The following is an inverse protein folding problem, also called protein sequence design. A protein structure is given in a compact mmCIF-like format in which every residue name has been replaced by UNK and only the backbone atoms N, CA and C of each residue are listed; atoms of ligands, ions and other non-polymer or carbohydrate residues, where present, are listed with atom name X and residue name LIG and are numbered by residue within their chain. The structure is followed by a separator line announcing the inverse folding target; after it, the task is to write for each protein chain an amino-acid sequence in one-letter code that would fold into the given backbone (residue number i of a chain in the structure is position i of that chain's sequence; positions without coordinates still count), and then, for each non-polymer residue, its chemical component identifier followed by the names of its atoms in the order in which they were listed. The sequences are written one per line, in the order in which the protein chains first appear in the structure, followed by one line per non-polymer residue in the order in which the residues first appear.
data_IF_623805821087
#
_entry.id   IF_623805821087
#
_cell.length_a   1.000
_cell.length_b   1.000
_cell.length_c   1.000
_cell.angle_alpha   90.00
_cell.angle_beta   90.00
_cell.angle_gamma   90.00
#
_symmetry.space_group_name_H-M   'P 1'
#
loop_
_entity.id
_entity.type
_entity.pdbx_description
1 polymer ?
#
# COMPACT_ATOMS: atom_id res chain seq x y z
N UNK A 1 -35.37 29.72 -63.39
CA UNK A 1 -34.19 30.53 -64.49
C UNK A 1 -32.68 29.44 -64.57
N UNK A 2 -33.47 28.68 -65.95
CA UNK A 2 -32.45 27.83 -66.20
C UNK A 2 -31.17 28.72 -67.53
N UNK A 3 -30.10 28.33 -67.07
CA UNK A 3 -29.09 28.00 -68.59
C UNK A 3 -28.47 26.67 -67.90
N UNK A 4 -28.04 25.88 -68.98
CA UNK A 4 -27.98 25.55 -70.34
C UNK A 4 -26.82 26.57 -70.85
N UNK A 5 -26.05 25.79 -71.44
CA UNK A 5 -25.46 25.07 -72.20
C UNK A 5 -23.91 24.93 -72.30
N UNK A 6 -23.74 23.38 -72.63
CA UNK A 6 -22.25 23.35 -73.35
C UNK A 6 -21.85 23.66 -74.68
N UNK A 7 -20.84 22.85 -75.19
CA UNK A 7 -19.99 21.88 -75.36
C UNK A 7 -18.22 22.46 -75.71
N UNK A 8 -17.79 21.74 -75.40
CA UNK A 8 -16.43 21.23 -76.97
C UNK A 8 -14.84 20.97 -76.69
N UNK A 9 -14.43 20.08 -77.21
CA UNK A 9 -13.36 19.07 -77.15
C UNK A 9 -11.99 19.95 -77.82
N UNK A 10 -11.05 19.20 -77.08
CA UNK A 10 -9.58 19.81 -77.93
C UNK A 10 -8.63 19.06 -77.35
N UNK A 11 -9.16 17.49 -78.00
CA UNK A 11 -7.96 16.20 -77.89
C UNK A 11 -6.39 16.88 -79.64
N UNK A 12 -5.53 17.47 -78.40
CA UNK A 12 -4.19 17.10 -78.89
C UNK A 12 -3.20 16.93 -77.94
N UNK A 13 -2.32 16.62 -76.98
CA UNK A 13 -1.22 15.51 -78.02
C UNK A 13 -0.99 14.33 -77.29
N UNK A 14 -0.55 12.75 -78.02
CA UNK A 14 0.22 12.03 -77.82
C UNK A 14 1.34 12.54 -77.34
N UNK A 15 2.22 12.43 -76.50
CA UNK A 15 3.36 12.51 -76.25
C UNK A 15 3.78 10.95 -75.23
N UNK A 16 3.77 10.31 -76.12
CA UNK A 16 4.54 8.73 -75.36
C UNK A 16 5.87 9.45 -74.88
N UNK A 17 6.36 9.17 -73.75
CA UNK A 17 8.12 8.99 -72.98
C UNK A 17 7.64 9.12 -71.57
N UNK A 18 7.48 7.85 -71.26
CA UNK A 18 8.49 6.46 -70.92
C UNK A 18 9.46 7.16 -69.40
N UNK A 19 8.75 6.35 -68.36
CA UNK A 19 9.41 6.55 -67.15
C UNK A 19 8.71 6.01 -66.22
N UNK A 20 8.42 4.81 -66.14
CA UNK A 20 9.15 3.75 -65.29
C UNK A 20 9.09 4.05 -63.73
N UNK A 21 8.04 3.51 -63.41
CA UNK A 21 8.20 3.36 -61.60
C UNK A 21 8.15 4.24 -60.99
N UNK A 22 7.39 5.16 -61.07
CA UNK A 22 6.75 5.30 -59.51
C UNK A 22 6.63 4.44 -58.35
N UNK A 23 7.77 4.04 -57.94
CA UNK A 23 7.77 3.01 -57.02
C UNK A 23 7.05 3.41 -56.10
N UNK A 24 6.43 2.34 -55.62
CA UNK A 24 5.06 1.47 -54.95
C UNK A 24 6.39 1.99 -53.69
N UNK A 25 5.87 2.97 -52.52
CA UNK A 25 6.14 2.60 -51.38
C UNK A 25 7.40 1.75 -50.79
N UNK A 26 8.30 2.31 -50.92
CA UNK A 26 9.86 1.61 -50.12
C UNK A 26 9.34 1.37 -48.74
N UNK A 27 8.36 0.92 -48.23
CA UNK A 27 7.89 1.16 -46.68
C UNK A 27 8.25 -0.31 -46.34
N UNK A 28 9.21 -0.55 -47.00
CA UNK A 28 10.62 -2.29 -46.86
C UNK A 28 11.74 -1.21 -46.60
N UNK A 29 11.76 -0.53 -45.70
CA UNK A 29 13.07 -0.37 -44.57
C UNK A 29 13.04 -1.63 -44.11
N UNK A 30 13.59 -2.63 -44.80
CA UNK A 30 13.50 -3.97 -44.60
C UNK A 30 14.77 -4.19 -43.14
N UNK A 31 14.02 -3.77 -42.21
CA UNK A 31 14.47 -4.08 -40.79
C UNK A 31 15.85 -4.72 -40.71
N UNK A 32 17.01 -4.64 -40.47
CA UNK A 32 18.10 -5.48 -40.48
C UNK A 32 17.67 -6.74 -39.43
N UNK A 33 18.07 -8.36 -39.93
CA UNK A 33 17.78 -8.92 -39.21
C UNK A 33 17.74 -9.04 -37.58
N UNK A 34 18.76 -7.96 -37.01
CA UNK A 34 19.30 -8.06 -35.89
C UNK A 34 18.15 -6.47 -34.88
N UNK A 35 18.09 -5.64 -35.97
CA UNK A 35 17.00 -4.74 -35.68
C UNK A 35 15.62 -5.26 -35.30
N UNK A 36 15.52 -5.90 -35.67
CA UNK A 36 13.63 -7.10 -35.41
C UNK A 36 13.74 -7.88 -34.44
N UNK A 37 15.17 -8.40 -34.28
CA UNK A 37 15.32 -9.39 -32.98
C UNK A 37 15.02 -8.49 -31.56
N UNK A 38 16.42 -7.31 -32.07
CA UNK A 38 16.15 -6.20 -31.05
C UNK A 38 14.73 -5.62 -30.24
N UNK A 39 13.86 -5.59 -31.37
CA UNK A 39 12.41 -4.89 -31.27
C UNK A 39 11.25 -5.98 -30.45
N UNK A 40 11.88 -6.95 -30.86
CA UNK A 40 11.20 -8.38 -30.19
C UNK A 40 11.69 -8.65 -29.09
N UNK A 41 12.58 -8.40 -28.45
CA UNK A 41 12.84 -8.42 -26.98
C UNK A 41 12.44 -7.69 -26.74
N UNK A 42 12.68 -6.09 -26.51
CA UNK A 42 12.00 -5.03 -26.22
C UNK A 42 10.86 -5.54 -25.87
N UNK A 43 9.81 -5.44 -27.10
CA UNK A 43 8.18 -5.83 -26.90
C UNK A 43 7.93 -7.14 -25.56
N UNK A 44 9.13 -8.12 -25.46
CA UNK A 44 8.96 -9.02 -24.81
C UNK A 44 9.40 -8.40 -23.04
N UNK A 45 10.01 -7.68 -23.51
CA UNK A 45 10.46 -7.02 -21.90
C UNK A 45 9.95 -5.76 -21.61
N UNK A 46 9.04 -5.12 -22.04
CA UNK A 46 7.92 -4.56 -21.88
C UNK A 46 7.16 -5.48 -21.74
N UNK A 47 6.41 -6.30 -22.07
CA UNK A 47 5.54 -7.26 -21.67
C UNK A 47 5.67 -7.56 -20.37
N UNK A 48 6.99 -7.95 -20.23
CA UNK A 48 7.29 -8.60 -18.55
C UNK A 48 7.21 -7.37 -18.07
N UNK A 49 7.63 -6.31 -17.88
CA UNK A 49 7.64 -4.81 -16.93
C UNK A 49 6.18 -4.82 -16.85
N UNK A 50 5.25 -4.94 -17.82
CA UNK A 50 4.07 -4.75 -17.48
C UNK A 50 3.12 -5.51 -16.56
N UNK A 51 3.70 -6.51 -17.10
CA UNK A 51 2.99 -7.46 -15.97
C UNK A 51 3.34 -7.62 -14.23
N UNK A 52 5.01 -7.09 -14.34
CA UNK A 52 5.66 -7.41 -12.53
C UNK A 52 4.69 -6.32 -12.33
N UNK A 53 4.51 -4.47 -12.82
CA UNK A 53 4.13 -3.43 -12.57
C UNK A 53 2.53 -4.14 -12.25
N UNK A 54 2.24 -4.66 -12.97
CA UNK A 54 0.53 -5.22 -12.54
C UNK A 54 0.79 -5.75 -11.82
N UNK A 55 1.35 -7.38 -11.39
CA UNK A 55 1.10 -7.95 -10.10
C UNK A 55 1.57 -7.31 -8.89
N UNK A 56 2.61 -5.97 -9.05
CA UNK A 56 3.49 -5.08 -7.98
C UNK A 56 2.16 -4.42 -7.55
N UNK A 57 1.25 -3.60 -8.48
CA UNK A 57 0.23 -2.95 -8.21
C UNK A 57 -0.53 -3.86 -7.12
N UNK A 58 -1.19 -4.89 -7.66
CA UNK A 58 -2.03 -5.69 -7.26
C UNK A 58 -1.67 -6.33 -5.91
N UNK A 59 -0.53 -6.78 -5.43
CA UNK A 59 0.09 -7.06 -4.05
C UNK A 59 0.10 -6.05 -3.19
N UNK A 60 0.78 -4.91 -3.68
CA UNK A 60 0.40 -3.54 -2.83
C UNK A 60 -0.83 -2.80 -2.57
N UNK A 61 -1.98 -3.22 -3.64
CA UNK A 61 -3.43 -2.51 -3.17
C UNK A 61 -4.23 -3.92 -2.58
N UNK A 62 -3.80 -5.11 -2.04
CA UNK A 62 -4.34 -6.02 -1.47
C UNK A 62 -3.00 -6.18 -0.12
N UNK A 63 -2.68 -5.40 0.40
CA UNK A 63 -1.38 -6.32 1.69
C UNK A 63 -2.71 -7.03 2.43
N UNK A 64 -2.05 -8.11 2.84
CA UNK A 64 -2.80 -9.07 3.37
C UNK A 64 -4.03 -8.67 4.27
N UNK A 65 -5.64 -8.50 3.76
CA UNK A 65 -6.15 -7.78 4.78
C UNK A 65 -6.17 -8.35 6.25
N UNK A 66 -6.31 -10.25 5.73
CA UNK A 66 -6.13 -11.37 6.72
C UNK A 66 -4.57 -10.80 7.53
N UNK A 67 -3.72 -10.41 7.88
CA UNK A 67 -2.78 -10.27 8.24
C UNK A 67 -2.97 -9.49 9.19
N UNK A 68 -3.53 -8.00 8.56
CA UNK A 68 -3.91 -6.96 9.14
C UNK A 68 -4.82 -7.22 10.84
N UNK A 69 -5.80 -7.69 10.07
CA UNK A 69 -7.09 -8.87 11.19
C UNK A 69 -6.32 -10.03 11.83
N UNK A 70 -5.58 -10.68 11.64
CA UNK A 70 -4.95 -11.12 12.33
C UNK A 70 -4.43 -10.72 13.55
N UNK A 71 -3.41 -9.33 12.78
CA UNK A 71 -2.32 -8.57 13.92
C UNK A 71 -3.61 -7.50 15.16
N UNK A 72 -4.45 -7.20 14.67
CA UNK A 72 -5.46 -6.75 15.63
C UNK A 72 -6.27 -7.33 16.60
N UNK A 73 -6.35 -8.81 15.88
CA UNK A 73 -6.80 -9.79 16.71
C UNK A 73 -6.02 -10.22 17.83
N UNK A 74 -4.97 -10.24 17.31
CA UNK A 74 -3.62 -10.63 18.56
C UNK A 74 -3.22 -9.09 19.73
N UNK A 75 -3.29 -7.75 19.18
CA UNK A 75 -3.05 -6.91 19.80
C UNK A 75 -3.95 -6.89 20.99
N UNK A 76 -5.53 -7.27 19.99
CA UNK A 76 -6.64 -7.09 21.72
C UNK A 76 -6.55 -8.54 22.59
N UNK A 77 -5.91 -9.83 22.17
CA UNK A 77 -5.82 -10.66 23.16
C UNK A 77 -4.27 -10.16 24.12
N UNK A 78 -3.16 -9.69 23.75
CA UNK A 78 -2.07 -9.40 24.07
C UNK A 78 -2.17 -8.41 25.01
N UNK A 79 -3.19 -7.17 25.22
CA UNK A 79 -3.54 -6.16 25.57
C UNK A 79 -4.56 -6.46 26.89
N UNK A 80 -5.21 -8.08 26.79
CA UNK A 80 -6.68 -8.41 27.63
C UNK A 80 -5.08 -8.74 28.69
N UNK A 81 -4.58 -10.28 28.44
CA UNK A 81 -3.31 -10.69 29.16
C UNK A 81 -2.44 -9.56 29.59
N UNK A 82 -2.50 -8.64 29.04
CA UNK A 82 -0.93 -7.38 29.67
C UNK A 82 -2.14 -7.08 31.22
N UNK A 83 -3.30 -6.72 30.89
CA UNK A 83 -3.94 -5.96 31.98
C UNK A 83 -4.17 -6.76 32.76
N UNK A 84 -4.75 -8.15 32.46
CA UNK A 84 -4.64 -8.68 33.54
C UNK A 84 -3.34 -9.65 34.45
N UNK A 85 -2.38 -9.21 33.82
CA UNK A 85 -0.76 -9.33 34.18
C UNK A 85 -0.22 -7.96 35.25
N UNK A 86 -0.95 -6.82 35.10
CA UNK A 86 -0.71 -5.71 35.83
C UNK A 86 -1.75 -5.85 36.58
N UNK A 87 -3.01 -6.01 36.75
CA UNK A 87 -3.37 -6.20 38.05
C UNK A 87 -2.90 -7.20 39.02
N UNK A 88 -3.07 -8.24 38.67
CA UNK A 88 -2.05 -9.58 39.26
C UNK A 88 -1.24 -9.05 39.76
N UNK A 89 -0.01 -8.74 39.57
CA UNK A 89 1.42 -7.81 39.93
C UNK A 89 1.34 -6.98 41.06
N UNK A 90 0.08 -5.98 40.44
CA UNK A 90 -0.42 -4.82 41.56
C UNK A 90 -0.70 -5.03 42.17
N UNK A 91 -1.69 -6.19 42.61
CA UNK A 91 -2.74 -6.97 43.86
C UNK A 91 -1.55 -7.51 44.77
N UNK A 92 -0.89 -7.97 44.07
CA UNK A 92 0.30 -9.24 45.01
C UNK A 92 1.29 -7.76 45.69
N UNK A 93 1.72 -7.11 44.99
CA UNK A 93 2.75 -5.72 45.55
C UNK A 93 2.38 -5.15 46.06
N UNK A 94 0.75 -4.67 46.23
CA UNK A 94 0.36 -4.11 47.10
C UNK A 94 -0.22 -5.29 48.66
N UNK A 95 -0.65 -6.44 48.44
CA UNK A 95 -0.77 -6.94 49.37
C UNK A 95 0.73 -7.02 50.38
N UNK A 96 1.82 -7.06 49.46
CA UNK A 96 3.33 -7.27 50.87
C UNK A 96 3.52 -5.88 51.07
N UNK A 97 3.23 -4.65 50.41
CA UNK A 97 3.41 -3.63 51.20
C UNK A 97 2.41 -4.03 52.35
N UNK A 98 1.18 -4.05 52.60
CA UNK A 98 0.57 -3.85 53.68
C UNK A 98 0.87 -5.16 54.59
N UNK A 99 1.84 -5.96 54.16
CA UNK A 99 1.93 -6.96 55.20
C UNK A 99 3.36 -6.86 55.93
N UNK A 100 4.09 -5.93 54.96
CA UNK A 100 5.08 -5.46 55.53
C UNK A 100 5.03 -4.22 56.22
N UNK A 101 3.69 -3.28 56.01
CA UNK A 101 3.92 -2.11 56.63
C UNK A 101 3.13 -2.10 57.50
N UNK A 102 2.11 -3.49 58.35
CA UNK A 102 1.44 -3.46 59.29
C UNK A 102 1.55 -3.17 60.45
N UNK A 103 1.00 -2.99 61.23
CA UNK A 103 0.87 -1.74 62.23
C UNK A 103 2.01 -2.25 63.51
N UNK A 104 3.34 -1.26 63.35
CA UNK A 104 4.41 -1.99 63.99
C UNK A 104 5.40 -0.71 63.68
N UNK A 105 5.82 0.25 63.14
CA UNK A 105 6.26 0.97 62.82
C UNK A 105 5.57 2.90 62.88
N UNK A 106 6.00 3.32 64.07
CA UNK A 106 5.86 4.74 64.42
C UNK A 106 4.85 5.50 65.02
N UNK A 107 5.23 5.88 66.42
CA UNK A 107 4.82 6.55 67.00
C UNK A 107 3.40 7.62 67.03
N UNK A 108 2.84 7.82 68.48
CA UNK A 108 3.34 8.97 69.41
C UNK A 108 2.26 8.86 70.33
N UNK A 109 3.10 9.44 71.12
CA UNK A 109 2.82 9.36 72.75
C UNK A 109 1.15 10.08 73.39
N UNK A 110 0.16 9.48 73.80
CA UNK A 110 -0.96 10.82 74.40
C UNK A 110 -0.80 10.27 75.78
N UNK A 111 0.36 10.93 76.31
CA UNK A 111 0.11 11.47 78.20
C UNK A 111 -1.49 12.26 78.17
N UNK A 112 -2.39 11.61 78.78
CA UNK A 112 -3.73 12.59 79.60
C UNK A 112 -3.66 11.53 80.79
N UNK A 113 -3.72 11.73 82.24
CA UNK A 113 -4.17 13.40 82.30
C UNK A 113 -5.16 12.89 83.20
N UNK A 114 -5.45 12.22 84.17
CA UNK A 114 -6.13 12.55 85.75
C UNK A 114 -7.75 12.77 85.19
N UNK A 115 -7.99 11.70 85.81
CA UNK A 115 -9.10 11.39 87.17
C UNK A 115 -9.86 10.55 87.86
N UNK A 116 -9.54 10.43 89.30
CA UNK A 116 -10.78 10.07 90.33
C UNK A 116 -9.94 9.36 91.20
N UNK A 117 -9.32 9.30 92.44
CA UNK A 117 -9.82 8.47 93.68
C UNK A 117 -11.39 8.60 94.00
N UNK A 118 -11.81 7.58 94.53
CA UNK A 118 -13.32 7.22 94.90
C UNK A 118 -12.65 5.85 95.86
N UNK A 119 -12.56 5.88 96.93
CA UNK A 119 -13.04 5.06 97.82
C UNK A 119 -13.10 3.17 97.86
N UNK A 120 -12.23 2.84 98.74
CA UNK A 120 -12.73 1.93 99.85
C UNK A 120 -11.66 1.33 100.72
#
# INVERSE_FOLDING_TARGET
MATDTPPQHLSASQTSQSGATGASTDDSETLTPLEQEVLDEYARLLGNLNNMSTLLSELSANPSAEILDALRGLERKTSLVFTLLKASVYSIVLNQQIREDGPGGGGEGVGMGDSRGSVL
#
